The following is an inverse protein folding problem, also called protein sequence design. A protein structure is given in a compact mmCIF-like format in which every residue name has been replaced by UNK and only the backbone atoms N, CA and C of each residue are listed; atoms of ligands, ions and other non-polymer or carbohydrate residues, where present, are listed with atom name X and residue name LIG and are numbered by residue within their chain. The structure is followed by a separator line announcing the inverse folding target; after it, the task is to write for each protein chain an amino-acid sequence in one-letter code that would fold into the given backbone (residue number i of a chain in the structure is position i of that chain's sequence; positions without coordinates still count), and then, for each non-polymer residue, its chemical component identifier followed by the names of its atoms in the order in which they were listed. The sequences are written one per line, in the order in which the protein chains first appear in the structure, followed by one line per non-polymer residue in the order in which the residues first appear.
data_IF_410599444604
#
_entry.id   IF_410599444604
#
_cell.length_a   1.000
_cell.length_b   1.000
_cell.length_c   1.000
_cell.angle_alpha   90.00
_cell.angle_beta   90.00
_cell.angle_gamma   90.00
#
_symmetry.space_group_name_H-M   'P 1'
#
loop_
_entity.id
_entity.type
_entity.pdbx_description
1 polymer ?
#
# COMPACT_ATOMS: atom_id res chain seq x y z
N UNK A 1 -7.52 -55.79 -11.19
CA UNK A 1 -6.63 -55.33 -10.33
C UNK A 1 -5.21 -54.18 -10.51
N UNK A 2 -5.41 -53.49 -11.22
CA UNK A 2 -4.11 -52.11 -11.53
C UNK A 2 -3.04 -52.68 -10.61
N UNK A 3 -1.66 -52.40 -10.70
CA UNK A 3 -0.75 -53.04 -10.32
C UNK A 3 -0.32 -51.39 -10.07
N UNK A 4 -0.54 -50.94 -9.03
CA UNK A 4 0.45 -49.31 -8.57
C UNK A 4 1.47 -49.59 -8.75
N UNK A 5 2.52 -49.60 -9.40
CA UNK A 5 3.78 -49.95 -9.68
C UNK A 5 4.22 -48.63 -8.80
N UNK A 6 5.25 -48.90 -7.24
CA UNK A 6 5.87 -48.08 -6.71
C UNK A 6 6.69 -47.37 -7.66
N UNK A 7 6.59 -45.98 -7.80
CA UNK A 7 6.92 -45.06 -8.89
C UNK A 7 8.87 -45.09 -8.57
N UNK A 8 9.11 -45.55 -7.01
CA UNK A 8 10.30 -45.19 -6.62
C UNK A 8 11.20 -46.77 -7.07
N UNK A 9 10.84 -47.68 -7.58
CA UNK A 9 11.27 -48.88 -7.89
C UNK A 9 11.88 -49.19 -9.23
N UNK A 10 11.72 -47.87 -10.05
CA UNK A 10 12.10 -47.65 -11.63
C UNK A 10 13.23 -47.28 -12.27
N UNK A 11 13.99 -46.46 -11.38
CA UNK A 11 14.88 -45.82 -11.62
C UNK A 11 14.68 -44.44 -12.62
N UNK A 12 13.42 -43.84 -13.07
CA UNK A 12 13.22 -43.09 -13.55
C UNK A 12 14.24 -41.58 -12.57
N UNK A 13 14.88 -41.28 -13.69
CA UNK A 13 16.12 -40.05 -13.09
C UNK A 13 15.46 -39.30 -12.43
N UNK A 14 15.50 -39.62 -10.65
CA UNK A 14 15.03 -38.48 -9.66
C UNK A 14 15.06 -36.44 -10.33
N UNK A 15 16.44 -36.26 -11.01
CA UNK A 15 16.26 -35.43 -11.69
C UNK A 15 15.32 -34.92 -12.55
N UNK A 16 14.53 -36.07 -13.33
CA UNK A 16 13.73 -35.88 -14.67
C UNK A 16 12.56 -35.86 -13.87
N UNK A 17 11.92 -36.18 -13.03
CA UNK A 17 10.76 -36.35 -11.63
C UNK A 17 10.76 -35.19 -10.91
N UNK A 18 11.87 -34.46 -10.63
CA UNK A 18 11.91 -32.92 -9.92
C UNK A 18 11.89 -31.87 -10.62
N UNK A 19 12.04 -32.05 -12.01
CA UNK A 19 11.45 -31.62 -13.01
C UNK A 19 10.22 -31.24 -13.40
N UNK A 20 10.02 -32.20 -13.55
CA UNK A 20 8.23 -32.19 -13.72
C UNK A 20 7.37 -31.69 -12.75
N UNK A 21 7.94 -31.89 -11.48
CA UNK A 21 7.36 -31.67 -9.82
C UNK A 21 7.37 -29.54 -10.59
N UNK A 22 8.49 -29.13 -10.54
CA UNK A 22 9.06 -27.73 -11.00
C UNK A 22 8.17 -27.08 -11.35
N UNK A 23 7.66 -27.47 -12.74
CA UNK A 23 6.89 -27.14 -13.79
C UNK A 23 5.37 -27.49 -13.57
N UNK A 24 4.96 -28.05 -12.72
CA UNK A 24 3.39 -28.13 -12.78
C UNK A 24 2.57 -28.13 -11.14
N UNK A 25 3.36 -27.70 -10.48
CA UNK A 25 2.74 -27.57 -8.97
C UNK A 25 3.04 -26.03 -8.97
N UNK A 26 2.37 -24.98 -7.80
CA UNK A 26 2.71 -24.11 -7.46
C UNK A 26 3.65 -23.35 -7.02
N UNK A 27 4.10 -22.25 -6.81
CA UNK A 27 5.64 -21.89 -6.42
C UNK A 27 5.70 -22.48 -5.09
N UNK A 28 4.57 -21.92 -3.91
CA UNK A 28 4.51 -22.63 -2.81
C UNK A 28 4.68 -23.73 -2.18
N UNK A 29 3.77 -24.46 -2.80
CA UNK A 29 3.69 -26.34 -2.43
C UNK A 29 5.05 -26.97 -3.52
N UNK A 30 5.79 -26.20 -4.35
CA UNK A 30 6.99 -26.78 -5.21
C UNK A 30 7.79 -26.43 -3.93
N UNK A 31 8.10 -25.16 -3.12
CA UNK A 31 9.09 -24.86 -2.01
C UNK A 31 8.86 -25.95 -1.23
N UNK A 32 7.86 -26.20 -0.67
CA UNK A 32 7.59 -26.81 0.62
C UNK A 32 8.12 -28.82 0.07
N UNK A 33 7.85 -28.65 -1.10
CA UNK A 33 8.15 -30.03 -1.43
C UNK A 33 9.47 -30.43 -1.83
N UNK A 34 10.25 -29.63 -2.38
CA UNK A 34 11.63 -29.59 -2.35
C UNK A 34 12.40 -29.79 -0.86
N UNK A 35 11.87 -28.64 -0.08
CA UNK A 35 12.49 -28.62 1.25
C UNK A 35 12.29 -30.17 1.90
N UNK A 36 11.20 -30.77 1.65
CA UNK A 36 10.79 -32.14 2.01
C UNK A 36 11.33 -33.25 1.42
N UNK A 37 11.88 -33.20 0.46
CA UNK A 37 12.44 -34.15 -0.53
C UNK A 37 14.37 -33.76 -0.07
N UNK A 38 15.11 -32.74 0.08
CA UNK A 38 16.03 -32.47 0.54
C UNK A 38 16.38 -33.15 2.23
N UNK A 39 15.62 -32.90 2.80
CA UNK A 39 15.36 -33.82 4.16
C UNK A 39 15.64 -35.20 4.01
N UNK A 40 14.94 -35.70 3.06
CA UNK A 40 15.01 -36.95 2.99
C UNK A 40 16.39 -37.22 1.83
N UNK A 41 16.52 -36.65 1.40
CA UNK A 41 17.96 -37.02 0.90
C UNK A 41 19.19 -36.59 1.95
N UNK A 42 19.22 -36.24 3.14
CA UNK A 42 20.02 -35.78 3.64
C UNK A 42 20.07 -37.20 4.91
N UNK A 43 18.63 -37.02 5.46
CA UNK A 43 18.16 -38.38 6.25
C UNK A 43 18.96 -39.67 5.45
N UNK A 44 18.73 -40.03 4.25
CA UNK A 44 19.27 -40.93 3.90
C UNK A 44 21.08 -41.10 3.28
N UNK A 45 21.71 -40.22 3.33
CA UNK A 45 22.61 -39.54 2.80
C UNK A 45 23.40 -39.57 4.77
N UNK A 46 23.12 -39.56 5.69
CA UNK A 46 23.42 -39.81 7.05
C UNK A 46 23.00 -41.35 7.53
N UNK A 47 22.37 -41.91 7.36
CA UNK A 47 21.84 -43.51 7.45
C UNK A 47 22.99 -44.21 6.63
N UNK A 48 23.49 -43.71 5.56
CA UNK A 48 24.54 -44.83 4.42
C UNK A 48 25.46 -45.42 5.09
N UNK A 49 25.42 -46.43 4.93
CA UNK A 49 26.52 -47.35 5.62
C UNK A 49 27.61 -47.63 4.68
N UNK A 50 28.76 -47.31 4.65
CA UNK A 50 30.09 -46.63 3.91
C UNK A 50 30.79 -48.30 3.91
N UNK A 51 30.15 -49.25 4.19
CA UNK A 51 30.83 -51.07 3.85
C UNK A 51 30.55 -51.54 2.84
N UNK A 52 29.62 -50.91 1.71
CA UNK A 52 29.33 -51.61 0.25
C UNK A 52 29.81 -51.02 -0.39
N UNK A 53 30.86 -51.51 -1.38
CA UNK A 53 31.36 -51.13 -2.66
C UNK A 53 30.76 -51.06 -3.51
N UNK A 54 29.59 -50.55 -3.57
CA UNK A 54 28.86 -49.99 -4.93
C UNK A 54 28.93 -48.51 -4.83
N UNK A 55 29.44 -47.65 -3.53
CA UNK A 55 29.43 -46.51 -3.44
C UNK A 55 29.09 -45.23 -3.79
N UNK A 56 30.09 -45.18 -4.74
CA UNK A 56 30.74 -43.49 -5.81
C UNK A 56 29.67 -43.56 -6.39
N UNK A 57 29.06 -44.08 -7.12
CA UNK A 57 28.15 -44.18 -8.35
C UNK A 57 26.83 -43.27 -7.24
N UNK A 58 26.67 -44.22 -6.19
CA UNK A 58 24.85 -43.83 -5.67
C UNK A 58 25.18 -42.23 -5.01
N UNK A 59 26.43 -42.08 -4.19
CA UNK A 59 27.00 -41.37 -3.72
C UNK A 59 26.93 -39.64 -4.22
N UNK A 60 27.21 -39.74 -5.26
CA UNK A 60 27.51 -39.08 -7.33
C UNK A 60 26.05 -38.59 -7.48
N UNK A 61 24.95 -39.88 -7.36
CA UNK A 61 23.77 -39.43 -7.69
C UNK A 61 22.67 -39.01 -6.68
N UNK A 62 23.19 -39.29 -5.59
CA UNK A 62 22.38 -38.59 -4.17
C UNK A 62 23.32 -36.55 -3.96
N UNK A 63 24.43 -36.66 -4.02
CA UNK A 63 24.95 -35.42 -4.61
C UNK A 63 24.67 -34.69 -5.53
N UNK A 64 24.41 -34.80 -6.68
CA UNK A 64 23.71 -34.38 -7.90
C UNK A 64 21.91 -34.15 -7.95
N UNK A 65 21.31 -35.09 -7.42
CA UNK A 65 20.06 -34.40 -6.92
C UNK A 65 19.27 -33.74 -5.81
N UNK A 66 21.01 -33.73 -4.55
CA UNK A 66 20.82 -32.64 -3.84
C UNK A 66 20.88 -31.36 -4.35
N UNK A 67 22.43 -31.17 -5.04
CA UNK A 67 22.63 -30.14 -5.62
C UNK A 67 21.25 -29.49 -6.94
N UNK A 68 20.77 -30.12 -7.42
CA UNK A 68 19.75 -29.57 -7.92
C UNK A 68 18.30 -28.85 -7.37
N UNK A 69 18.16 -29.72 -6.06
CA UNK A 69 16.99 -29.76 -5.55
C UNK A 69 17.50 -28.62 -4.90
N UNK A 70 18.75 -27.81 -3.93
CA UNK A 70 19.10 -26.87 -3.74
C UNK A 70 19.05 -25.57 -4.68
N UNK A 71 19.18 -26.06 -6.11
CA UNK A 71 19.39 -25.04 -6.94
C UNK A 71 18.44 -24.17 -7.77
N UNK A 72 17.49 -25.20 -7.54
CA UNK A 72 16.16 -25.21 -7.69
C UNK A 72 15.66 -24.39 -6.51
N UNK A 73 15.82 -24.64 -5.41
CA UNK A 73 14.79 -24.10 -4.26
C UNK A 73 15.25 -22.64 -4.29
N UNK A 74 16.76 -22.54 -4.51
CA UNK A 74 17.13 -20.85 -4.16
C UNK A 74 16.22 -20.03 -5.49
N UNK A 75 17.04 -20.71 -7.31
CA UNK A 75 15.56 -20.25 -7.67
C UNK A 75 14.30 -19.30 -8.04
N UNK A 76 13.58 -20.67 -6.93
CA UNK A 76 12.27 -19.93 -6.47
C UNK A 76 11.88 -19.04 -5.10
N UNK A 77 12.98 -19.11 -4.31
CA UNK A 77 13.12 -17.96 -3.37
C UNK A 77 13.41 -16.90 -4.28
N UNK A 78 14.69 -16.55 -5.25
CA UNK A 78 14.88 -15.56 -5.67
C UNK A 78 13.49 -14.45 -6.42
N UNK A 79 13.29 -15.31 -7.01
CA UNK A 79 11.89 -15.16 -8.12
C UNK A 79 11.31 -14.48 -6.95
N UNK A 80 10.74 -15.24 -5.36
CA UNK A 80 9.26 -15.13 -4.60
C UNK A 80 9.84 -13.62 -3.99
N UNK A 81 11.15 -13.35 -3.65
CA UNK A 81 11.94 -12.06 -2.89
C UNK A 81 11.95 -11.10 -4.45
N UNK A 82 12.12 -10.69 -5.86
CA UNK A 82 11.63 -10.04 -6.65
C UNK A 82 10.32 -9.85 -6.59
N UNK A 83 9.94 -10.49 -6.54
CA UNK A 83 7.91 -9.97 -6.59
C UNK A 83 7.75 -9.43 -5.29
N UNK A 84 8.14 -9.48 -4.27
CA UNK A 84 7.79 -9.41 -2.93
C UNK A 84 8.68 -7.59 -3.29
N UNK A 85 9.27 -7.42 -3.68
CA UNK A 85 10.06 -5.95 -3.82
C UNK A 85 9.55 -5.43 -5.29
N UNK A 86 8.78 -5.90 -5.72
CA UNK A 86 8.08 -5.28 -7.18
C UNK A 86 6.58 -4.83 -6.22
N UNK A 87 5.70 -5.70 -5.62
CA UNK A 87 4.87 -5.67 -5.09
C UNK A 87 5.45 -4.16 -3.76
N UNK A 88 5.97 -3.93 -2.96
CA UNK A 88 6.44 -2.87 -2.12
C UNK A 88 6.75 -1.86 -3.33
N UNK A 89 7.53 -1.96 -3.89
CA UNK A 89 7.61 -0.60 -4.63
C UNK A 89 6.46 -0.06 -4.93
N UNK A 90 5.63 -0.84 -5.59
CA UNK A 90 4.25 -0.55 -5.97
C UNK A 90 3.34 0.44 -5.33
N UNK A 91 3.30 -0.46 -3.95
CA UNK A 91 2.81 -0.27 -2.12
C UNK A 91 3.49 1.11 -2.33
N UNK A 92 4.27 1.49 -2.44
CA UNK A 92 4.98 3.09 -1.92
C UNK A 92 4.49 3.41 -2.91
N UNK A 93 4.75 3.58 -4.44
CA UNK A 93 4.11 4.44 -5.27
C UNK A 93 3.08 5.00 -5.19
N UNK A 94 2.08 4.14 -4.84
CA UNK A 94 0.85 4.39 -4.09
C UNK A 94 0.51 5.14 -3.12
N UNK A 95 1.05 4.64 -1.84
CA UNK A 95 1.09 6.13 -0.48
C UNK A 95 1.66 7.06 -1.11
N UNK A 96 2.76 7.43 -1.74
CA UNK A 96 3.37 8.59 -2.32
C UNK A 96 2.07 9.72 -2.88
N UNK A 97 1.35 8.59 -3.91
CA UNK A 97 0.39 9.62 -5.00
C UNK A 97 -0.61 9.86 -3.92
N UNK A 98 -0.76 8.91 -3.08
CA UNK A 98 -2.12 9.65 -1.76
C UNK A 98 -1.64 10.07 -1.52
N UNK A 99 -0.64 10.54 -0.51
CA UNK A 99 0.09 11.51 0.16
C UNK A 99 0.52 13.02 -0.66
N UNK A 100 0.44 13.38 -2.03
CA UNK A 100 0.59 14.37 -2.89
C UNK A 100 -0.93 14.29 -3.27
N UNK A 101 -2.06 13.70 -3.25
CA UNK A 101 -3.27 13.95 -3.38
C UNK A 101 -3.93 14.87 -1.90
N UNK A 102 -3.67 14.09 -1.02
CA UNK A 102 -4.17 14.43 0.64
C UNK A 102 -3.19 15.92 0.81
N UNK A 103 -2.22 16.62 0.17
CA UNK A 103 -1.71 17.92 0.60
C UNK A 103 -2.33 18.59 -0.39
N UNK A 104 -2.65 18.20 -1.64
CA UNK A 104 -3.75 19.20 -2.76
C UNK A 104 -5.00 19.61 -1.81
N UNK A 105 -5.45 18.66 -1.71
CA UNK A 105 -7.20 18.63 -0.88
C UNK A 105 -6.97 19.36 0.29
N UNK A 106 -5.83 19.51 0.90
CA UNK A 106 -5.43 20.12 2.27
C UNK A 106 -5.24 22.17 1.67
N UNK A 107 -4.46 21.85 0.82
CA UNK A 107 -4.57 23.66 0.05
C UNK A 107 -5.52 24.15 -0.42
N UNK A 108 -6.15 23.15 -0.72
CA UNK A 108 -7.23 23.80 -1.76
C UNK A 108 -8.93 24.49 -1.01
N UNK A 109 -9.04 23.39 0.96
CA UNK A 109 -9.96 23.96 1.55
C UNK A 109 -9.44 25.29 2.32
N UNK A 110 -7.92 25.69 2.75
CA UNK A 110 -7.12 26.49 3.22
C UNK A 110 -7.41 27.72 2.91
N UNK A 111 -7.15 27.56 1.02
CA UNK A 111 -6.87 29.08 0.28
C UNK A 111 -8.95 29.64 0.35
N UNK A 112 -9.81 28.42 -0.06
CA UNK A 112 -11.20 28.94 0.06
C UNK A 112 -11.74 29.77 1.45
N UNK A 113 -11.36 28.90 2.40
CA UNK A 113 -11.59 29.63 3.95
C UNK A 113 -10.88 30.55 4.34
N UNK A 114 -9.58 30.88 3.38
CA UNK A 114 -8.95 32.48 3.83
C UNK A 114 -9.68 32.96 2.80
N UNK A 115 -10.30 33.28 1.58
CA UNK A 115 -11.25 33.82 1.03
C UNK A 115 -12.30 34.21 1.95
N UNK A 116 -13.08 33.34 2.04
CA UNK A 116 -14.20 33.50 2.81
C UNK A 116 -14.54 34.37 3.87
N UNK A 117 -12.97 34.16 4.81
CA UNK A 117 -12.93 34.94 5.98
C UNK A 117 -12.65 36.46 5.58
N UNK A 118 -11.67 36.39 4.79
CA UNK A 118 -11.89 38.06 3.84
C UNK A 118 -12.82 38.62 3.68
N UNK A 119 -13.84 37.97 3.20
CA UNK A 119 -15.32 38.50 2.49
C UNK A 119 -15.59 38.94 3.83
N UNK A 120 -16.25 37.80 4.79
CA UNK A 120 -17.27 38.01 5.75
C UNK A 120 -15.45 38.99 6.72
N UNK A 121 -15.22 39.58 6.86
CA UNK A 121 -14.65 40.49 7.47
C UNK A 121 -14.67 42.02 6.76
N UNK A 122 -14.72 41.71 5.38
CA UNK A 122 -15.53 42.84 4.45
C UNK A 122 -16.78 43.77 4.93
N UNK A 123 -17.63 42.15 4.83
CA UNK A 123 -18.89 42.73 5.16
C UNK A 123 -19.42 43.07 6.16
N UNK A 124 -18.64 42.45 7.33
CA UNK A 124 -18.22 43.09 8.56
C UNK A 124 -17.99 44.61 8.79
N UNK A 125 -17.09 44.78 8.32
CA UNK A 125 -16.80 46.31 7.54
C UNK A 125 -17.66 47.05 6.99
N UNK A 126 -18.81 47.03 6.00
CA UNK A 126 -19.40 47.25 5.50
C UNK A 126 -20.68 47.26 6.39
N UNK A 127 -21.14 46.77 7.40
CA UNK A 127 -22.43 46.92 7.93
C UNK A 127 -21.71 47.62 9.12
N UNK A 128 -20.85 47.67 10.03
CA UNK A 128 -20.35 48.46 10.66
C UNK A 128 -20.54 49.96 9.79
N UNK A 129 -20.11 50.75 9.10
CA UNK A 129 -20.29 51.79 8.26
C UNK A 129 -21.21 51.90 8.03
N UNK A 130 -22.27 51.30 7.40
CA UNK A 130 -24.00 51.31 7.06
C UNK A 130 -24.53 51.60 8.93
N UNK A 131 -23.61 50.63 9.68
CA UNK A 131 -24.57 51.41 10.77
C UNK A 131 -24.28 52.64 11.56
N UNK A 132 -23.39 53.19 11.08
CA UNK A 132 -23.04 54.44 11.64
C UNK A 132 -23.28 55.48 11.09
N UNK A 133 -23.83 55.31 9.35
CA UNK A 133 -24.49 56.23 8.51
C UNK A 133 -26.11 56.21 9.17
N UNK A 134 -26.18 55.33 9.24
CA UNK A 134 -27.85 55.20 9.24
C UNK A 134 -28.42 55.71 10.99
N UNK A 135 -27.15 55.52 11.75
CA UNK A 135 -27.62 56.74 13.23
C UNK A 135 -27.11 57.92 12.50
N UNK A 136 -26.21 58.17 11.90
CA UNK A 136 -26.34 59.94 11.45
C UNK A 136 -26.73 60.76 10.78
N UNK A 137 -27.47 60.26 9.99
CA UNK A 137 -29.49 60.03 9.93
C UNK A 137 -30.02 60.38 10.38
N UNK A 138 -30.51 59.39 11.35
CA UNK A 138 -31.41 59.57 12.46
C UNK A 138 -31.21 60.86 12.97
N UNK A 139 -30.03 60.92 13.79
CA UNK A 139 -29.63 61.88 14.43
C UNK A 139 -29.93 63.40 14.02
N UNK A 140 -29.58 63.44 12.53
CA UNK A 140 -29.74 64.47 11.71
C UNK A 140 -31.43 64.92 11.48
N UNK A 141 -32.35 63.30 11.44
CA UNK A 141 -33.59 64.19 11.07
C UNK A 141 -34.39 64.08 12.52
N UNK A 142 -33.78 63.55 13.95
CA UNK A 142 -33.97 64.07 15.26
C UNK A 142 -34.12 65.66 15.35
N UNK A 143 -32.80 66.02 14.61
CA UNK A 143 -31.88 67.71 14.89
C UNK A 143 -33.51 68.55 13.95
N UNK A 144 -33.46 68.27 12.78
CA UNK A 144 -34.67 68.53 11.88
C UNK A 144 -35.90 68.84 12.17
N UNK A 145 -36.48 67.98 13.13
CA UNK A 145 -37.47 67.95 13.68
C UNK A 145 -38.05 68.82 14.68
N UNK A 146 -36.95 68.72 15.76
CA UNK A 146 -36.33 70.10 16.54
C UNK A 146 -36.38 71.50 16.44
N UNK A 147 -35.96 71.72 15.34
CA UNK A 147 -35.53 72.73 14.48
C UNK A 147 -36.94 73.46 14.04
N UNK A 148 -37.67 72.55 13.19
CA UNK A 148 -39.10 72.68 12.61
C UNK A 148 -40.39 73.02 13.48
N UNK A 149 -39.91 72.50 14.75
CA UNK A 149 -41.27 72.42 16.10
C UNK A 149 -40.66 73.69 16.59
N UNK A 150 -39.66 74.57 16.81
CA UNK A 150 -39.45 75.25 17.46
C UNK A 150 -39.97 76.52 16.25
N UNK A 151 -39.54 76.29 15.42
CA UNK A 151 -40.27 77.92 14.81
C UNK A 151 -41.72 77.98 13.80
N UNK A 152 -42.11 76.44 14.17
CA UNK A 152 -43.82 76.50 14.26
C UNK A 152 -44.06 76.67 15.63
N UNK A 153 -43.56 76.54 16.40
CA UNK A 153 -43.86 77.51 17.84
C UNK A 153 -43.58 79.14 17.95
N UNK A 154 -42.38 79.57 17.43
CA UNK A 154 -42.12 80.86 16.90
C UNK A 154 -42.92 81.30 16.03
N UNK A 155 -44.00 80.59 15.08
CA UNK A 155 -45.08 81.83 14.38
C UNK A 155 -46.16 81.74 14.88
N UNK A 156 -46.76 81.50 16.40
CA UNK A 156 -48.04 81.70 17.08
C UNK A 156 -47.72 82.98 17.85
N UNK A 157 -47.65 84.23 16.91
CA UNK A 157 -47.66 85.14 17.64
C UNK A 157 -49.37 85.62 17.19
#
# INVERSE_FOLDING_TARGET
MPQTADPIAQGEDVNTWLRGMTESLTPKTCELLLFLIIILILRRLLTHDSSQNNNHEELVKITSSLSYAFTAQLHLSDKHITHLQEELTRAQSRIDKLEVKVQDQLKAPNEREQETMEQVKKLQAALGAAQCDQQQANAAQKDLQVKLLATLQGLKV
#
